data_IF_566460896011
#
_entry.id   IF_566460896011
#
_cell.length_a   1.000
_cell.length_b   1.000
_cell.length_c   1.000
_cell.angle_alpha   90.00
_cell.angle_beta   90.00
_cell.angle_gamma   90.00
#
_symmetry.space_group_name_H-M   'P 1'
#
loop_
_entity.id
_entity.type
_entity.pdbx_description
1 polymer ?
#
# COMPACT_ATOMS: atom_id res chain seq x y z
N UNK A 1 -22.06 8.02 -3.15
CA UNK A 1 -20.95 7.54 -2.97
C UNK A 1 -20.43 6.74 -1.71
N UNK A 2 -21.63 5.30 -1.44
CA UNK A 2 -21.05 4.29 -0.17
C UNK A 2 -20.06 3.46 0.08
N UNK A 3 -18.88 3.80 -0.82
CA UNK A 3 -18.34 2.41 -0.52
C UNK A 3 -17.37 1.83 0.65
N UNK A 4 -16.89 2.87 1.45
CA UNK A 4 -16.36 2.57 2.50
C UNK A 4 -17.36 2.40 3.73
N UNK A 5 -18.85 1.17 3.32
CA UNK A 5 -18.97 0.71 4.34
C UNK A 5 -18.21 0.12 5.69
N UNK A 6 -18.41 0.60 6.76
CA UNK A 6 -17.86 0.23 8.25
C UNK A 6 -17.34 -1.10 8.55
N UNK A 7 -16.48 -1.96 8.08
CA UNK A 7 -16.57 -3.20 8.39
C UNK A 7 -15.85 -3.64 9.81
N UNK A 8 -15.46 -2.28 10.30
CA UNK A 8 -14.94 -2.66 11.80
C UNK A 8 -15.39 -2.23 12.91
N UNK A 9 -16.07 -3.37 13.00
CA UNK A 9 -16.95 -3.35 14.57
C UNK A 9 -16.90 -4.11 15.24
N UNK A 10 -16.28 -4.76 15.97
CA UNK A 10 -16.42 -4.20 17.77
C UNK A 10 -14.82 -4.86 18.25
N UNK A 11 -14.36 -3.88 18.76
CA UNK A 11 -13.31 -3.59 20.09
C UNK A 11 -12.13 -2.29 19.96
N UNK A 12 -12.02 -1.64 20.65
CA UNK A 12 -11.04 -0.71 20.87
C UNK A 12 -9.65 -0.33 20.16
N UNK A 13 -9.48 -1.15 19.07
CA UNK A 13 -8.27 -1.32 18.19
C UNK A 13 -8.65 -1.11 16.33
N UNK A 14 -8.04 -0.13 16.00
CA UNK A 14 -7.60 0.73 14.83
C UNK A 14 -7.44 -0.77 13.87
N UNK A 15 -7.93 -1.14 13.12
CA UNK A 15 -7.56 -2.53 11.90
C UNK A 15 -6.31 -1.98 11.14
N UNK A 16 -5.34 -2.88 11.32
CA UNK A 16 -4.47 -3.02 10.51
C UNK A 16 -4.62 -3.23 8.82
N UNK A 17 -3.38 -2.48 8.16
CA UNK A 17 -4.23 -2.35 6.85
C UNK A 17 -4.43 -3.83 5.80
N UNK A 18 -3.89 -4.96 6.53
CA UNK A 18 -3.90 -6.31 5.71
C UNK A 18 -5.50 -6.43 6.15
N UNK A 19 -6.07 -6.32 7.39
CA UNK A 19 -7.44 -6.61 7.80
C UNK A 19 -8.05 -6.22 6.61
N UNK A 20 -8.35 -4.83 6.82
CA UNK A 20 -8.51 -4.01 5.91
C UNK A 20 -9.02 -4.36 4.79
N UNK A 21 -7.92 -4.94 3.63
CA UNK A 21 -8.06 -5.58 2.43
C UNK A 21 -8.70 -6.82 2.50
N UNK A 22 -8.20 -7.38 3.49
CA UNK A 22 -8.38 -9.25 3.29
C UNK A 22 -10.07 -8.51 3.62
N UNK A 23 -10.72 -8.16 4.45
CA UNK A 23 -12.12 -7.85 4.59
C UNK A 23 -13.02 -7.49 3.25
N UNK A 24 -12.78 -6.38 2.96
CA UNK A 24 -12.52 -5.80 1.88
C UNK A 24 -12.80 -6.52 0.33
N UNK A 25 -11.42 -7.24 0.31
CA UNK A 25 -11.57 -8.32 -0.99
C UNK A 25 -12.52 -9.48 -0.67
N UNK A 26 -12.80 -9.92 0.49
CA UNK A 26 -13.68 -11.25 0.25
C UNK A 26 -15.22 -10.59 0.22
N UNK A 27 -15.24 -9.65 1.07
CA UNK A 27 -16.78 -8.86 0.49
C UNK A 27 -16.97 -8.26 -0.82
N UNK A 28 -15.74 -8.05 -1.57
CA UNK A 28 -16.08 -7.53 -3.23
C UNK A 28 -17.00 -8.58 -4.02
N UNK A 29 -18.44 -8.57 -4.12
CA UNK A 29 -19.04 -9.39 -5.27
C UNK A 29 -18.98 -9.00 -6.84
N UNK A 30 -18.33 -7.99 -6.92
CA UNK A 30 -18.66 -7.82 -8.78
C UNK A 30 -17.20 -8.23 -9.10
N UNK A 31 -17.44 -9.16 -10.78
CA UNK A 31 -16.35 -9.87 -11.45
C UNK A 31 -15.72 -8.89 -11.57
N UNK A 32 -14.02 -9.14 -11.65
CA UNK A 32 -12.88 -8.45 -11.96
C UNK A 32 -11.62 -8.84 -11.30
N UNK A 33 -10.97 -8.01 -11.87
CA UNK A 33 -9.70 -7.59 -10.68
C UNK A 33 -9.20 -6.15 -10.35
N UNK A 34 -8.28 -6.30 -9.53
CA UNK A 34 -7.49 -4.48 -9.25
C UNK A 34 -6.57 -4.76 -8.26
N UNK A 35 -5.68 -3.70 -8.49
CA UNK A 35 -4.95 -3.32 -7.60
C UNK A 35 -5.08 -2.65 -6.27
N UNK A 36 -4.46 -2.57 -5.35
CA UNK A 36 -4.81 -2.19 -3.87
C UNK A 36 -3.60 -1.86 -3.33
N UNK A 37 -3.76 -0.87 -2.72
CA UNK A 37 -2.82 -0.07 -2.32
C UNK A 37 -3.70 0.60 -0.55
N UNK A 38 -2.91 0.28 0.23
CA UNK A 38 -3.97 1.04 1.60
C UNK A 38 -2.89 1.41 2.51
N UNK A 39 -2.65 2.77 3.04
CA UNK A 39 -1.70 3.60 3.87
C UNK A 39 -2.43 3.87 5.12
N UNK A 40 -2.18 3.65 6.38
CA UNK A 40 -2.76 3.84 7.58
C UNK A 40 -1.61 4.16 8.35
N UNK A 41 -2.07 6.22 8.70
CA UNK A 41 -1.13 6.87 9.38
C UNK A 41 -1.65 6.87 11.02
N UNK A 42 -0.90 6.14 11.59
CA UNK A 42 -0.87 6.30 13.35
C UNK A 42 0.25 6.85 13.95
N UNK A 43 -0.52 7.72 14.47
CA UNK A 43 0.81 9.24 15.23
C UNK A 43 1.83 9.20 14.41
N UNK A 44 3.12 8.96 14.50
CA UNK A 44 4.10 8.87 13.94
C UNK A 44 4.68 7.94 13.36
N UNK A 45 3.59 6.59 12.99
CA UNK A 45 4.02 5.24 12.25
C UNK A 45 3.18 5.38 11.02
N UNK A 46 3.46 4.99 9.86
CA UNK A 46 2.89 4.70 8.66
C UNK A 46 3.02 3.08 8.25
N UNK A 47 1.76 2.94 8.42
CA UNK A 47 1.82 1.01 8.13
C UNK A 47 1.25 1.36 6.91
N UNK A 48 1.67 0.08 5.74
CA UNK A 48 0.93 0.16 4.50
C UNK A 48 0.85 -1.18 3.86
N UNK A 49 0.21 -1.81 3.07
CA UNK A 49 -0.09 -2.98 2.44
C UNK A 49 -0.33 -2.40 0.80
N UNK A 50 0.67 -3.45 0.10
CA UNK A 50 -0.11 -2.99 -1.57
C UNK A 50 0.37 -4.36 -2.01
N UNK A 51 -0.69 -4.29 -2.97
CA UNK A 51 -0.50 -5.64 -3.94
C UNK A 51 -0.75 -4.75 -5.69
N UNK A 52 -0.16 -5.08 -6.55
CA UNK A 52 -0.04 -4.19 -7.96
C UNK A 52 1.69 -3.21 -7.98
N UNK A 53 1.26 -2.57 -9.23
CA UNK A 53 2.08 -1.40 -9.10
C UNK A 53 1.27 0.18 -8.97
N UNK A 54 -0.21 -0.18 -8.32
CA UNK A 54 -0.06 0.96 -7.15
C UNK A 54 1.06 1.61 -6.49
N UNK A 55 0.88 2.40 -5.53
CA UNK A 55 2.03 2.62 -4.37
C UNK A 55 1.28 4.67 -3.88
N UNK A 56 2.56 4.36 -3.14
CA UNK A 56 2.55 5.76 -2.23
C UNK A 56 4.45 6.21 -2.53
N UNK A 57 4.37 7.66 -2.64
CA UNK A 57 5.84 8.40 -1.84
C UNK A 57 5.28 8.73 -0.62
N UNK A 58 6.77 8.68 0.43
CA UNK A 58 6.79 9.34 1.74
C UNK A 58 7.63 10.47 1.12
N UNK A 59 7.13 12.02 1.15
CA UNK A 59 7.97 12.99 1.27
C UNK A 59 8.34 13.62 2.48
N UNK A 60 9.82 14.11 3.10
CA UNK A 60 9.80 14.72 4.00
C UNK A 60 10.45 15.94 3.46
N UNK A 61 10.46 17.29 4.56
CA UNK A 61 10.90 18.20 4.38
C UNK A 61 12.50 17.98 5.52
N UNK A 62 13.56 17.99 4.47
CA UNK A 62 14.97 17.96 5.21
C UNK A 62 16.12 18.59 4.68
N UNK A 63 16.95 19.12 5.53
CA UNK A 63 18.20 19.80 4.52
C UNK A 63 18.71 18.83 3.89
N UNK A 64 19.02 19.63 2.54
CA UNK A 64 19.74 19.05 1.43
C UNK A 64 21.36 19.33 1.69
N UNK A 65 21.71 18.15 2.26
CA UNK A 65 23.20 18.04 2.25
C UNK A 65 24.23 18.46 1.41
N UNK A 66 23.56 17.99 -0.07
CA UNK A 66 24.39 18.04 -1.13
C UNK A 66 24.15 19.81 -2.07
N UNK A 67 23.61 20.66 -1.16
CA UNK A 67 22.51 22.00 -1.73
C UNK A 67 22.79 23.00 -0.31
N UNK A 68 24.28 22.77 0.19
CA UNK A 68 23.98 23.83 1.57
C UNK A 68 23.41 24.00 2.62
N UNK A 69 22.39 23.07 2.79
CA UNK A 69 21.74 22.95 3.79
C UNK A 69 20.45 23.48 3.95
N UNK A 70 19.94 24.04 2.50
CA UNK A 70 18.83 24.37 2.49
C UNK A 70 17.18 23.66 2.68
N UNK A 71 16.96 23.86 3.19
CA UNK A 71 15.48 23.13 3.67
C UNK A 71 14.52 22.43 2.62
N UNK A 72 14.33 21.43 1.70
CA UNK A 72 13.66 20.84 0.76
C UNK A 72 12.32 19.40 0.91
N UNK A 73 11.96 19.56 0.31
CA UNK A 73 11.03 18.50 -0.22
C UNK A 73 11.91 17.08 -0.65
N UNK A 74 12.03 16.11 -0.14
CA UNK A 74 12.93 14.55 -0.43
C UNK A 74 11.94 13.69 0.05
N UNK A 75 11.83 12.47 -0.74
CA UNK A 75 11.60 11.58 -1.41
C UNK A 75 12.39 10.02 0.06
N UNK A 76 11.72 10.28 1.26
CA UNK A 76 12.18 9.25 1.87
C UNK A 76 11.79 7.37 1.89
N UNK A 77 10.71 7.72 1.23
CA UNK A 77 10.21 6.39 0.93
C UNK A 77 9.33 6.24 -0.58
N UNK A 78 9.63 5.01 -1.16
CA UNK A 78 9.01 4.73 -2.73
C UNK A 78 8.63 3.37 -2.27
N UNK A 79 7.28 3.18 -2.72
CA UNK A 79 6.67 1.69 -2.77
C UNK A 79 7.43 0.87 -3.97
N UNK A 80 7.81 -0.30 -3.11
CA UNK A 80 7.87 -0.94 -4.69
C UNK A 80 6.55 -1.31 -6.07
N UNK A 81 7.26 -1.43 -7.05
CA UNK A 81 6.08 -2.11 -8.49
C UNK A 81 6.45 -3.20 -7.97
N UNK A 82 5.44 -4.35 -8.02
CA UNK A 82 5.01 -5.30 -7.92
C UNK A 82 3.96 -5.65 -9.30
N UNK A 83 5.29 -6.77 -10.11
CA UNK A 83 4.43 -6.95 -11.42
C UNK A 83 5.10 -8.17 -11.81
N UNK A 84 4.07 -9.01 -12.38
CA UNK A 84 4.62 -10.00 -13.03
C UNK A 84 5.19 -10.10 -13.83
N UNK A 85 5.36 -8.74 -15.09
CA UNK A 85 5.88 -8.66 -16.20
C UNK A 85 5.68 -7.10 -16.40
N UNK A 86 6.39 -6.54 -17.57
CA UNK A 86 5.91 -5.12 -17.85
C UNK A 86 3.87 -4.85 -18.06
N UNK A 87 4.03 -4.20 -17.23
CA UNK A 87 2.24 -3.86 -17.67
C UNK A 87 1.31 -5.15 -17.49
N UNK A 88 2.13 -5.71 -16.30
CA UNK A 88 1.06 -7.11 -15.87
C UNK A 88 1.13 -6.92 -14.43
N UNK A 89 0.45 -5.68 -13.58
CA UNK A 89 0.88 -5.95 -12.45
C UNK A 89 -0.22 -7.25 -11.84
N UNK A 90 0.50 -7.51 -10.07
CA UNK A 90 -0.44 -8.46 -9.11
C UNK A 90 -1.75 -7.69 -8.99
N UNK A 91 -2.58 -8.35 -8.85
CA UNK A 91 -3.80 -8.58 -8.74
C UNK A 91 -4.61 -9.07 -7.73
N UNK A 92 -5.88 -8.45 -7.04
CA UNK A 92 -6.81 -8.98 -6.40
C UNK A 92 -7.63 -9.42 -7.44
N UNK A 93 -8.32 -10.81 -7.73
CA UNK A 93 -8.97 -11.47 -9.02
C UNK A 93 -10.39 -11.85 -8.06
N UNK A 94 -11.52 -11.52 -8.21
CA UNK A 94 -12.89 -12.01 -8.15
C UNK A 94 -12.81 -13.59 -7.84
N UNK A 95 -13.42 -14.36 -6.85
CA UNK A 95 -13.40 -15.77 -6.26
C UNK A 95 -11.58 -16.33 -6.09
N UNK A 96 -11.39 -17.47 -7.16
CA UNK A 96 -10.03 -17.86 -6.72
C UNK A 96 -8.74 -16.89 -8.27
N UNK A 97 -9.37 -15.96 -8.87
CA UNK A 97 -8.53 -15.52 -9.89
C UNK A 97 -7.86 -14.76 -9.67
N UNK A 98 -7.20 -14.58 -8.06
CA UNK A 98 -6.59 -13.77 -7.84
C UNK A 98 -4.94 -13.96 -6.78
N UNK A 99 -4.15 -12.83 -7.22
CA UNK A 99 -2.53 -13.53 -6.80
C UNK A 99 -2.71 -13.23 -5.42
N UNK A 100 -1.55 -14.30 -5.03
CA UNK A 100 -1.09 -14.38 -4.05
C UNK A 100 -0.57 -13.50 -2.95
N UNK A 101 -0.04 -12.76 -1.73
CA UNK A 101 -0.15 -11.44 -1.37
C UNK A 101 1.66 -11.93 -0.98
N UNK A 102 2.07 -11.12 -1.60
CA UNK A 102 3.82 -10.65 -1.14
C UNK A 102 4.15 -10.55 0.11
N UNK A 103 4.63 -11.13 0.85
CA UNK A 103 4.76 -10.23 2.26
C UNK A 103 6.55 -9.72 2.33
N UNK A 104 7.18 -9.99 0.86
CA UNK A 104 8.66 -9.41 0.87
C UNK A 104 9.00 -7.84 1.12
N UNK A 105 9.28 -6.94 1.84
CA UNK A 105 10.36 -6.39 2.05
C UNK A 105 11.39 -6.85 1.54
N UNK A 106 11.65 -6.47 0.65
CA UNK A 106 13.34 -6.54 -0.20
C UNK A 106 14.02 -5.72 -0.12
N UNK A 107 15.27 -6.25 1.27
CA UNK A 107 16.18 -5.11 1.17
C UNK A 107 16.86 -4.58 -0.03
N UNK A 108 16.05 -2.95 -0.35
CA UNK A 108 17.42 -2.26 -1.31
C UNK A 108 19.08 -3.06 -1.68
N UNK A 109 19.18 -3.61 -2.71
CA UNK A 109 20.69 -3.87 -2.64
C UNK A 109 21.21 -2.75 -2.97
N UNK A 110 21.88 -2.00 -2.54
CA UNK A 110 22.96 -0.75 -2.89
C UNK A 110 23.73 -0.95 -3.32
N UNK A 111 23.58 -0.30 -4.76
CA UNK A 111 24.33 -0.23 -5.89
C UNK A 111 25.01 1.09 -6.05
#
# INVERSE_FOLDING_TARGET
MSSAKRTVTTADKTPTPLQVLTVAHRSAQCPGSSTACIVQLEDLSLRAINLGDSGFLLCRLQPDEKQGGEVRWQVVHETPNQCHYFNCPYQLGFGANGDKRCTSSRPRKAT
#
